data_IF_275378668267
#
_entry.id   IF_275378668267
#
_cell.length_a   1.000
_cell.length_b   1.000
_cell.length_c   1.000
_cell.angle_alpha   90.00
_cell.angle_beta   90.00
_cell.angle_gamma   90.00
#
_symmetry.space_group_name_H-M   'P 1'
#
loop_
_entity.id
_entity.type
_entity.pdbx_description
1 polymer ?
#
# COMPACT_ATOMS: atom_id res chain seq x y z
N UNK A 1 -10.56 11.74 -19.24
CA UNK A 1 -9.56 12.11 -19.67
C UNK A 1 -8.39 12.57 -18.46
N UNK A 2 -7.98 11.64 -17.64
CA UNK A 2 -6.93 11.55 -16.51
C UNK A 2 -5.48 11.78 -16.75
N UNK A 3 -4.80 12.49 -16.95
CA UNK A 3 -3.42 12.51 -17.96
C UNK A 3 -3.13 13.97 -17.39
N UNK A 4 -3.10 14.48 -16.08
CA UNK A 4 -2.60 15.62 -15.86
C UNK A 4 -3.55 16.27 -13.94
N UNK A 5 -4.53 15.61 -13.51
CA UNK A 5 -5.39 15.72 -12.38
C UNK A 5 -3.84 15.16 -11.40
N UNK A 6 -3.20 13.73 -11.50
CA UNK A 6 -2.55 13.90 -10.74
C UNK A 6 -1.09 14.40 -10.31
N UNK A 7 -0.92 15.05 -10.93
CA UNK A 7 0.33 15.91 -11.06
C UNK A 7 0.39 16.97 -10.16
N UNK A 8 -1.03 17.40 -10.53
CA UNK A 8 -1.14 18.66 -9.78
C UNK A 8 -1.73 18.31 -8.09
N UNK A 9 -2.28 17.62 -8.30
CA UNK A 9 -2.29 16.65 -6.98
C UNK A 9 -1.29 16.52 -5.86
N UNK A 10 -0.34 15.46 -6.75
CA UNK A 10 0.90 15.95 -5.89
C UNK A 10 1.64 16.56 -5.93
N UNK A 11 1.68 17.88 -6.48
CA UNK A 11 2.26 18.91 -6.29
C UNK A 11 1.57 19.77 -5.00
N UNK A 12 0.63 19.90 -4.61
CA UNK A 12 -0.26 20.07 -3.89
C UNK A 12 0.15 19.56 -2.53
N UNK A 13 0.37 18.19 -2.33
CA UNK A 13 0.81 17.68 -1.40
C UNK A 13 1.92 17.57 -1.06
N UNK A 14 2.95 17.88 -1.90
CA UNK A 14 4.56 17.83 -1.65
C UNK A 14 4.75 19.74 -1.11
N UNK A 15 4.15 20.49 -1.87
CA UNK A 15 3.39 21.87 -0.79
C UNK A 15 3.27 22.13 0.50
N UNK A 16 2.23 21.15 0.88
CA UNK A 16 2.00 21.32 2.14
C UNK A 16 2.99 20.83 3.06
N UNK A 17 3.29 19.34 2.71
CA UNK A 17 4.19 18.87 3.55
C UNK A 17 5.61 19.81 3.96
N UNK A 18 5.90 20.38 2.93
CA UNK A 18 7.09 21.40 2.68
C UNK A 18 6.99 22.78 3.42
N UNK A 19 5.48 22.97 3.17
CA UNK A 19 5.22 24.31 4.35
C UNK A 19 4.82 23.91 5.90
N UNK A 20 4.91 22.55 5.77
CA UNK A 20 4.77 22.51 7.21
C UNK A 20 6.16 22.06 8.03
N UNK A 21 6.90 21.43 6.94
CA UNK A 21 8.37 21.25 7.28
C UNK A 21 8.89 22.66 7.43
N UNK A 22 8.88 23.63 7.29
CA UNK A 22 9.65 25.40 7.31
C UNK A 22 8.74 25.72 8.16
N UNK A 23 7.72 25.61 8.80
CA UNK A 23 6.92 25.65 9.94
C UNK A 23 7.86 25.48 11.03
N UNK A 24 7.45 24.15 11.00
CA UNK A 24 8.33 23.35 12.18
C UNK A 24 9.97 23.91 12.70
N UNK A 25 10.24 24.06 11.35
CA UNK A 25 12.00 24.56 11.11
C UNK A 25 12.23 25.62 12.15
N UNK A 26 11.42 26.98 12.03
CA UNK A 26 10.52 28.28 12.39
C UNK A 26 10.55 28.17 13.37
N UNK A 27 9.51 27.34 14.44
CA UNK A 27 9.22 27.21 15.51
C UNK A 27 10.36 26.64 16.31
N UNK A 28 11.37 25.65 16.04
CA UNK A 28 12.48 25.24 16.85
C UNK A 28 13.51 25.95 16.91
N UNK A 29 13.36 27.37 15.90
CA UNK A 29 15.16 28.52 15.69
C UNK A 29 14.98 29.15 16.81
N UNK A 30 13.71 29.74 17.85
CA UNK A 30 13.76 30.92 18.75
C UNK A 30 14.78 30.23 20.27
N UNK A 31 14.53 28.64 19.97
CA UNK A 31 14.86 28.08 21.59
C UNK A 31 16.22 27.47 21.35
N UNK A 32 17.47 28.30 20.52
CA UNK A 32 18.42 28.26 19.96
C UNK A 32 19.34 25.85 19.97
N UNK A 33 17.65 25.56 20.01
CA UNK A 33 17.95 24.24 20.03
C UNK A 33 18.58 23.51 18.89
N UNK A 34 19.65 23.03 18.72
CA UNK A 34 20.03 21.98 17.33
C UNK A 34 18.95 21.15 16.79
N UNK A 35 18.15 21.65 15.99
CA UNK A 35 16.90 20.67 15.16
C UNK A 35 17.76 19.85 14.56
N UNK A 36 17.64 18.33 14.20
CA UNK A 36 18.11 17.38 13.69
C UNK A 36 16.77 17.33 12.74
N UNK A 37 17.13 17.46 11.60
CA UNK A 37 16.42 17.64 9.95
C UNK A 37 16.20 16.41 9.58
N UNK A 38 16.91 15.13 9.82
CA UNK A 38 16.96 13.63 9.39
C UNK A 38 15.56 13.58 9.72
N UNK A 39 14.75 13.03 10.67
CA UNK A 39 13.64 12.91 10.81
C UNK A 39 12.62 13.79 10.61
N UNK A 40 12.48 14.97 10.52
CA UNK A 40 11.24 15.98 9.86
C UNK A 40 11.54 15.73 8.65
N UNK A 41 12.78 15.58 7.73
CA UNK A 41 12.52 15.24 6.27
C UNK A 41 12.04 14.26 5.94
N UNK A 42 12.60 13.07 7.35
CA UNK A 42 11.83 12.10 6.78
C UNK A 42 10.45 11.79 6.84
N UNK A 43 10.15 12.44 8.00
CA UNK A 43 8.63 12.19 8.00
C UNK A 43 7.55 13.24 7.09
N UNK A 44 8.17 14.15 5.89
CA UNK A 44 7.78 15.01 5.36
C UNK A 44 7.62 14.12 4.11
N UNK A 45 8.47 13.36 3.54
CA UNK A 45 8.78 12.40 2.56
C UNK A 45 7.66 11.63 2.67
N UNK A 46 7.29 10.86 3.69
CA UNK A 46 7.05 9.93 4.02
C UNK A 46 5.16 10.33 4.07
N UNK A 47 5.28 11.18 4.43
CA UNK A 47 3.35 11.98 4.36
C UNK A 47 3.30 12.15 3.23
N UNK A 48 4.25 12.65 2.37
CA UNK A 48 3.83 12.99 0.78
C UNK A 48 3.67 11.21 0.06
N UNK A 49 3.97 10.34 0.74
CA UNK A 49 3.79 8.64 -0.17
C UNK A 49 2.61 7.99 0.45
N UNK A 50 2.37 8.42 1.66
CA UNK A 50 1.45 8.01 2.87
C UNK A 50 -0.17 8.53 2.36
N UNK A 51 -0.06 9.83 1.75
CA UNK A 51 -0.92 10.87 1.49
C UNK A 51 -1.59 10.05 0.40
N UNK A 52 -0.99 9.73 -0.87
CA UNK A 52 -0.77 9.36 -1.99
C UNK A 52 -1.68 7.80 -1.74
N UNK A 53 -1.04 6.84 -0.82
CA UNK A 53 -1.65 5.98 -0.90
C UNK A 53 -2.60 5.38 -0.10
N UNK A 54 -2.70 5.93 0.99
CA UNK A 54 -3.57 5.91 2.28
C UNK A 54 -4.51 7.12 2.33
N UNK A 55 -4.38 8.32 1.89
CA UNK A 55 -5.02 9.55 2.18
C UNK A 55 -4.52 9.88 3.60
N UNK A 56 -3.29 9.54 3.89
CA UNK A 56 -3.22 9.94 5.65
C UNK A 56 -1.68 9.98 5.44
N UNK A 57 -1.44 11.37 6.81
CA UNK A 57 -0.67 11.67 7.26
C UNK A 57 -0.03 11.25 8.81
N UNK A 58 0.95 11.56 9.37
CA UNK A 58 1.90 11.25 10.43
C UNK A 58 2.02 12.37 10.95
N UNK A 59 1.77 12.59 12.22
CA UNK A 59 2.27 13.87 13.21
C UNK A 59 3.32 13.39 13.59
N UNK A 60 3.79 14.63 14.02
CA UNK A 60 5.42 14.75 15.16
C UNK A 60 5.64 13.60 16.32
N UNK A 61 6.51 12.83 16.17
CA UNK A 61 6.00 11.57 18.04
C UNK A 61 5.01 10.94 17.34
N UNK A 62 4.68 10.41 16.07
CA UNK A 62 3.31 9.48 15.92
C UNK A 62 4.10 7.97 16.44
N UNK A 63 3.72 7.22 17.25
CA UNK A 63 4.36 5.88 17.23
C UNK A 63 3.87 4.61 16.17
N UNK A 64 2.81 4.65 15.26
CA UNK A 64 2.83 4.35 14.25
C UNK A 64 4.10 4.37 13.09
N UNK A 65 4.44 5.85 12.96
CA UNK A 65 5.73 6.28 12.00
C UNK A 65 6.79 5.86 12.80
N UNK A 66 6.86 6.36 14.15
CA UNK A 66 8.38 5.11 14.25
C UNK A 66 8.32 4.03 14.40
N UNK A 67 7.45 3.45 14.59
CA UNK A 67 7.31 2.06 14.01
C UNK A 67 7.09 1.58 12.50
N UNK A 68 7.25 2.34 11.83
CA UNK A 68 7.56 2.23 10.41
C UNK A 68 8.75 2.46 9.59
N UNK A 69 8.87 3.47 10.24
CA UNK A 69 11.01 3.91 10.54
C UNK A 69 11.24 2.65 10.36
N UNK A 70 11.57 2.29 11.77
CA UNK A 70 11.85 1.11 12.61
C UNK A 70 11.67 -0.60 11.85
N UNK A 71 10.63 -0.61 11.12
CA UNK A 71 10.54 -2.48 10.86
C UNK A 71 11.54 -1.85 9.18
N UNK A 72 11.20 -0.13 8.28
CA UNK A 72 12.03 -0.28 6.90
C UNK A 72 13.01 0.11 6.76
N UNK A 73 13.58 0.77 7.86
CA UNK A 73 14.87 0.05 8.34
C UNK A 73 15.68 -1.19 8.33
N UNK A 74 14.60 -1.72 9.02
CA UNK A 74 15.28 -3.27 9.65
C UNK A 74 15.01 -3.78 8.16
N UNK A 75 14.35 -3.71 7.38
CA UNK A 75 14.31 -4.46 6.37
C UNK A 75 15.10 -3.90 4.88
N UNK A 76 15.42 -2.71 4.82
CA UNK A 76 16.67 -2.06 4.62
C UNK A 76 17.78 -3.28 4.76
N UNK A 77 18.13 -2.47 6.06
CA UNK A 77 19.68 -3.41 6.45
C UNK A 77 19.97 -4.68 6.41
N UNK A 78 18.49 -5.55 6.60
CA UNK A 78 18.74 -6.85 5.90
C UNK A 78 18.93 -7.30 4.66
N UNK A 79 17.83 -6.52 3.96
CA UNK A 79 17.86 -7.08 2.45
C UNK A 79 19.08 -6.54 1.61
N UNK A 80 19.62 -4.80 1.95
CA UNK A 80 20.82 -4.45 1.25
C UNK A 80 22.52 -5.40 1.61
N UNK A 81 22.44 -6.23 2.33
CA UNK A 81 23.49 -6.80 2.91
C UNK A 81 23.97 -8.06 1.98
N UNK A 82 23.55 -7.69 0.56
CA UNK A 82 24.54 -8.74 -0.63
C UNK A 82 23.87 -10.04 -0.31
N UNK A 83 22.30 -10.37 -1.27
CA UNK A 83 21.36 -11.09 -1.21
C UNK A 83 20.77 -11.68 -0.20
N UNK A 84 19.86 -12.22 0.06
CA UNK A 84 19.89 -13.42 1.82
C UNK A 84 19.22 -14.98 0.50
N UNK A 85 19.99 -15.49 -0.96
CA UNK A 85 19.61 -16.24 -1.33
C UNK A 85 18.43 -16.39 -2.86
N UNK A 86 18.27 -15.26 -3.53
CA UNK A 86 17.05 -14.52 -4.49
C UNK A 86 15.75 -13.93 -3.61
N UNK A 87 15.29 -13.05 -3.13
CA UNK A 87 14.15 -12.48 -2.74
C UNK A 87 13.25 -14.02 -2.33
N UNK A 88 13.22 -14.80 -1.74
CA UNK A 88 14.62 -15.59 -1.26
C UNK A 88 14.75 -17.08 -0.95
N UNK A 89 13.98 -17.74 -2.13
CA UNK A 89 13.04 -19.13 -1.80
C UNK A 89 13.84 -20.15 -0.80
N UNK A 90 15.14 -20.12 -0.82
CA UNK A 90 15.69 -21.56 0.50
C UNK A 90 16.74 -21.01 1.00
N UNK A 91 16.40 -19.90 1.94
CA UNK A 91 16.59 -19.75 3.29
C UNK A 91 16.27 -20.74 4.14
N UNK A 92 15.43 -21.98 3.95
CA UNK A 92 14.69 -22.78 4.51
C UNK A 92 15.06 -23.26 5.34
N UNK A 93 16.32 -23.79 6.07
CA UNK A 93 16.64 -24.45 6.51
C UNK A 93 17.88 -23.89 7.93
N UNK A 94 17.82 -22.71 8.37
CA UNK A 94 18.79 -22.41 8.78
C UNK A 94 18.74 -21.39 10.06
N UNK A 95 18.90 -21.42 11.38
CA UNK A 95 18.90 -20.36 12.18
C UNK A 95 19.79 -18.89 11.72
N UNK A 96 19.36 -18.29 11.15
CA UNK A 96 19.81 -16.60 11.40
C UNK A 96 19.01 -15.80 11.87
N UNK A 97 20.02 -15.02 12.25
CA UNK A 97 19.34 -13.50 13.48
C UNK A 97 19.01 -12.46 12.37
N UNK A 98 19.87 -12.06 11.43
CA UNK A 98 18.75 -11.29 10.10
C UNK A 98 17.45 -11.90 9.67
N UNK A 99 17.11 -13.02 9.49
CA UNK A 99 16.40 -13.27 9.14
C UNK A 99 15.14 -13.40 10.11
N UNK A 100 15.09 -13.54 11.58
CA UNK A 100 14.26 -13.24 12.71
C UNK A 100 14.13 -11.72 12.30
N UNK A 101 15.20 -10.94 12.33
CA UNK A 101 14.70 -9.74 12.25
C UNK A 101 13.88 -9.40 11.22
N UNK A 102 14.12 -9.76 9.73
CA UNK A 102 13.32 -9.74 8.52
C UNK A 102 11.96 -10.12 9.13
N UNK A 103 11.82 -11.05 9.23
CA UNK A 103 10.27 -11.29 9.27
C UNK A 103 9.73 -11.08 10.21
N UNK A 104 10.09 -10.28 11.47
CA UNK A 104 9.77 -9.50 12.51
C UNK A 104 8.96 -8.10 11.99
N UNK A 105 10.13 -7.83 10.85
CA UNK A 105 10.27 -6.43 10.71
C UNK A 105 8.67 -6.31 9.17
N UNK A 106 8.85 -7.93 8.67
CA UNK A 106 8.03 -8.11 7.81
C UNK A 106 6.27 -8.55 8.36
N UNK A 107 6.37 -9.06 9.57
CA UNK A 107 5.34 -9.01 10.31
C UNK A 107 4.06 -7.56 10.43
N UNK A 108 5.42 -6.96 11.22
CA UNK A 108 4.83 -5.99 11.93
C UNK A 108 4.20 -4.93 10.76
N UNK A 109 5.26 -4.55 9.11
CA UNK A 109 4.55 -3.58 8.14
C UNK A 109 3.56 -5.03 7.61
N UNK A 110 2.46 -6.12 7.57
CA UNK A 110 1.87 -6.18 6.97
C UNK A 110 0.73 -6.09 8.30
N UNK A 111 1.22 -6.02 9.45
CA UNK A 111 0.01 -5.71 10.49
C UNK A 111 -0.91 -4.19 9.91
N UNK A 112 0.13 -3.29 9.75
CA UNK A 112 0.25 -2.13 9.53
C UNK A 112 -0.21 -1.54 8.31
N UNK A 113 -0.45 -2.45 6.89
CA UNK A 113 -1.21 -2.76 5.98
C UNK A 113 -2.54 -3.60 5.89
N UNK A 114 -2.36 -4.07 6.61
CA UNK A 114 -3.99 -5.08 7.18
C UNK A 114 -4.60 -4.11 7.74
N UNK A 115 -4.18 -2.99 8.33
CA UNK A 115 -5.10 -2.03 9.42
C UNK A 115 -5.36 -0.99 8.12
N UNK A 116 -4.67 -0.66 7.38
CA UNK A 116 -5.14 0.46 6.56
C UNK A 116 -6.07 -0.21 4.95
N UNK A 117 -5.70 -1.56 5.02
CA UNK A 117 -6.76 -2.30 4.04
C UNK A 117 -8.06 -2.10 4.54
N UNK A 118 -8.12 -2.52 5.77
CA UNK A 118 -9.72 -2.71 6.60
C UNK A 118 -10.22 -1.39 6.54
N UNK A 119 -9.45 -0.60 6.98
CA UNK A 119 -10.42 0.98 6.99
C UNK A 119 -10.67 1.26 5.67
N UNK A 120 -9.50 1.25 4.74
CA UNK A 120 -10.42 1.63 3.33
C UNK A 120 -11.35 0.81 2.91
N UNK A 121 -11.57 -0.46 3.05
CA UNK A 121 -12.63 -1.62 2.82
C UNK A 121 -13.53 -1.17 3.77
N UNK A 122 -14.12 -1.00 4.95
CA UNK A 122 -15.02 -0.47 5.68
C UNK A 122 -15.43 0.83 4.71
N UNK A 123 -14.86 2.18 4.33
CA UNK A 123 -14.93 3.08 3.81
C UNK A 123 -15.06 3.22 2.45
N UNK A 124 -15.08 2.21 1.52
CA UNK A 124 -15.28 2.23 0.28
C UNK A 124 -16.07 2.66 -0.32
N UNK A 125 -15.85 3.41 -1.25
CA UNK A 125 -17.02 4.10 -2.61
C UNK A 125 -17.21 3.61 -3.75
N UNK A 126 -17.99 2.93 -4.79
CA UNK A 126 -17.53 3.23 -6.08
C UNK A 126 -17.78 4.16 -7.01
N UNK A 127 -17.99 5.77 -6.25
CA UNK A 127 -18.58 7.14 -6.70
C UNK A 127 -17.11 7.47 -6.61
N UNK A 128 -15.97 7.60 -5.66
CA UNK A 128 -15.11 8.14 -4.79
C UNK A 128 -13.97 7.29 -4.88
N UNK A 129 -12.35 7.83 -5.42
CA UNK A 129 -11.67 7.34 -5.49
C UNK A 129 -10.18 8.34 -4.63
N UNK A 130 -10.39 7.77 -3.59
CA UNK A 130 -9.17 9.03 -2.22
C UNK A 130 -8.01 8.73 -2.95
N UNK A 131 -7.34 7.85 -3.07
CA UNK A 131 -6.10 7.67 -3.36
C UNK A 131 -6.23 5.85 -3.93
N UNK A 132 -4.52 5.80 -4.10
CA UNK A 132 -4.40 4.53 -4.37
C UNK A 132 -4.82 2.99 -4.32
N UNK A 133 -4.96 3.37 -3.11
CA UNK A 133 -5.77 2.09 -2.04
C UNK A 133 -7.22 1.76 -2.71
N UNK A 134 -7.76 2.58 -2.57
CA UNK A 134 -8.72 2.63 -3.27
C UNK A 134 -9.04 2.58 -4.88
N UNK A 135 -8.00 2.79 -5.68
CA UNK A 135 -8.19 1.94 -7.25
C UNK A 135 -7.66 0.75 -7.65
N UNK A 136 -6.82 0.03 -5.99
CA UNK A 136 -6.47 -1.24 -6.43
C UNK A 136 -7.83 -1.95 -5.99
N UNK A 137 -8.75 -1.51 -4.49
CA UNK A 137 -9.72 -2.20 -4.27
C UNK A 137 -10.92 -2.48 -5.12
N UNK A 138 -11.29 -0.85 -6.56
CA UNK A 138 -11.80 -1.10 -7.27
C UNK A 138 -11.33 -2.10 -8.20
N UNK A 139 -10.18 -2.10 -8.82
CA UNK A 139 -9.84 -2.91 -9.94
C UNK A 139 -9.82 -4.19 -9.46
N UNK A 140 -9.59 -4.55 -8.34
CA UNK A 140 -9.98 -5.93 -7.93
C UNK A 140 -11.08 -6.47 -7.83
N UNK A 141 -11.86 -5.68 -7.71
CA UNK A 141 -13.34 -5.64 -7.72
C UNK A 141 -14.32 -5.92 -9.29
N UNK A 142 -14.27 -5.19 -9.74
CA UNK A 142 -13.95 -5.53 -11.29
C UNK A 142 -13.59 -6.65 -11.61
N UNK A 143 -12.67 -6.88 -11.94
CA UNK A 143 -11.65 -8.19 -11.99
C UNK A 143 -12.94 -9.11 -11.57
N UNK A 144 -12.90 -9.65 -10.77
CA UNK A 144 -14.36 -10.75 -9.80
C UNK A 144 -15.16 -10.80 -10.43
N UNK A 145 -15.66 -9.62 -10.92
CA UNK A 145 -17.33 -9.47 -11.17
C UNK A 145 -16.97 -9.70 -12.75
N UNK A 146 -15.70 -9.28 -13.37
CA UNK A 146 -15.63 -9.87 -14.74
C UNK A 146 -15.31 -11.52 -15.16
N UNK A 147 -14.64 -12.21 -13.92
CA UNK A 147 -14.49 -13.14 -13.99
C UNK A 147 -15.68 -14.28 -13.37
N UNK A 148 -16.94 -13.36 -12.59
CA UNK A 148 -18.06 -14.20 -12.28
C UNK A 148 -19.08 -14.27 -13.29
N UNK A 149 -19.28 -13.21 -14.66
CA UNK A 149 -19.59 -12.79 -15.27
C UNK A 149 -19.08 -13.92 -16.69
N UNK A 150 -17.93 -14.56 -16.48
CA UNK A 150 -17.70 -15.36 -17.14
C UNK A 150 -18.24 -16.42 -17.01
N UNK A 151 -17.96 -16.94 -15.40
CA UNK A 151 -18.34 -18.34 -15.25
C UNK A 151 -19.97 -18.45 -15.44
N UNK A 152 -21.06 -17.34 -15.36
CA UNK A 152 -21.96 -17.36 -15.66
C UNK A 152 -22.29 -18.06 -16.86
N UNK A 153 -21.47 -17.19 -17.93
CA UNK A 153 -21.87 -17.25 -19.39
C UNK A 153 -21.07 -18.69 -19.64
N UNK A 154 -20.63 -19.70 -19.24
CA UNK A 154 -20.02 -20.35 -19.80
C UNK A 154 -21.18 -21.53 -19.02
N UNK A 155 -21.95 -21.25 -17.60
CA UNK A 155 -22.66 -22.14 -17.17
C UNK A 155 -23.92 -22.41 -17.90
N UNK A 156 -24.36 -21.22 -18.75
CA UNK A 156 -25.81 -21.38 -19.46
C UNK A 156 -25.58 -21.52 -20.64
N UNK A 157 -24.38 -22.06 -21.44
CA UNK A 157 -23.90 -22.99 -22.37
C UNK A 157 -24.41 -24.37 -22.79
N UNK A 158 -24.83 -24.98 -21.46
CA UNK A 158 -25.37 -26.61 -21.82
C UNK A 158 -26.67 -26.14 -21.34
N UNK A 159 -27.76 -26.41 -21.88
CA UNK A 159 -28.79 -27.16 -22.33
C UNK A 159 -29.47 -27.60 -23.81
N UNK A 160 -29.11 -29.07 -23.62
CA UNK A 160 -30.02 -29.68 -24.11
C UNK A 160 -30.31 -29.60 -25.72
N UNK A 161 -29.69 -30.73 -26.74
CA UNK A 161 -30.23 -31.35 -27.77
C UNK A 161 -31.65 -32.33 -27.36
N UNK A 162 -32.62 -31.79 -28.36
CA UNK A 162 -33.57 -32.34 -28.73
C UNK A 162 -34.40 -32.99 -29.87
N UNK A 163 -33.47 -34.03 -30.49
CA UNK A 163 -34.28 -34.74 -31.82
C UNK A 163 -33.15 -35.56 -32.00
N UNK A 164 -33.66 -36.97 -31.15
CA UNK A 164 -33.57 -38.09 -31.49
C UNK A 164 -34.96 -38.35 -32.49
N UNK A 165 -35.79 -38.34 -33.51
CA UNK A 165 -36.63 -38.74 -33.92
C UNK A 165 -36.57 -40.06 -34.93
N UNK A 166 -36.98 -40.94 -34.08
CA UNK A 166 -37.14 -42.60 -34.49
C UNK A 166 -38.30 -42.38 -35.24
N UNK A 167 -38.59 -42.51 -36.78
CA UNK A 167 -40.13 -43.44 -37.22
C UNK A 167 -39.40 -44.28 -37.68
N UNK A 168 -39.85 -45.84 -37.91
CA UNK A 168 -39.66 -46.59 -38.71
C UNK A 168 -41.27 -47.01 -39.66
N UNK A 169 -40.95 -47.17 -40.64
CA UNK A 169 -41.97 -46.98 -41.74
C UNK A 169 -41.66 -47.24 -43.24
#
# INVERSE_FOLDING_TARGET
CMFGEGSATIEKIICAEAQSLCSTMFDAAPDGLSLDLSPELTRAVTNVICSLCFNSTYHRGDPEFEAMLYYSQGIVDTVAKDSLVDIFPWLQFFPNADLRRLKWCVFIRDQLLQKKYNEHKAHYSDHVQRDLLDALLRAKRSAENNNTAKISADSVGLSEDPSVGLREG
#
